data_IF_885556172858
#
_entry.id   IF_885556172858
#
_cell.length_a   1.000
_cell.length_b   1.000
_cell.length_c   1.000
_cell.angle_alpha   90.00
_cell.angle_beta   90.00
_cell.angle_gamma   90.00
#
_symmetry.space_group_name_H-M   'P 1'
#
loop_
_entity.id
_entity.type
_entity.pdbx_description
1 polymer ?
#
# COMPACT_ATOMS: atom_id res chain seq x y z
N UNK A 1 12.89 39.04 -14.37
CA UNK A 1 11.44 38.35 -14.84
C UNK A 1 12.46 37.03 -15.50
N UNK A 2 12.85 35.94 -14.89
CA UNK A 2 12.81 35.53 -15.87
C UNK A 2 11.57 34.66 -16.29
N UNK A 3 11.83 34.44 -18.03
CA UNK A 3 11.08 33.70 -18.43
C UNK A 3 10.91 32.10 -17.76
N UNK A 4 10.02 31.76 -17.20
CA UNK A 4 9.68 30.25 -17.37
C UNK A 4 9.64 29.40 -18.67
N UNK A 5 10.51 28.25 -18.45
CA UNK A 5 10.56 26.97 -19.51
C UNK A 5 9.11 26.87 -19.97
N UNK A 6 9.38 26.22 -20.91
CA UNK A 6 7.86 25.56 -21.24
C UNK A 6 7.64 23.98 -20.59
N UNK A 7 7.06 23.34 -20.52
CA UNK A 7 6.91 22.08 -20.05
C UNK A 7 7.21 21.38 -21.60
N UNK A 8 8.19 20.43 -21.28
CA UNK A 8 8.57 19.27 -21.87
C UNK A 8 7.87 18.10 -20.98
N UNK A 9 7.06 17.44 -22.05
CA UNK A 9 6.28 16.38 -21.55
C UNK A 9 7.52 15.02 -21.71
N UNK A 10 8.54 14.62 -22.21
CA UNK A 10 9.53 13.95 -22.17
C UNK A 10 10.42 14.00 -21.04
N UNK A 11 10.69 14.68 -19.91
CA UNK A 11 11.32 14.74 -18.88
C UNK A 11 10.86 13.55 -18.27
N UNK A 12 9.55 13.44 -17.46
CA UNK A 12 9.28 12.66 -16.69
C UNK A 12 9.41 11.19 -17.15
N UNK A 13 9.15 11.10 -18.45
CA UNK A 13 8.94 9.21 -19.37
C UNK A 13 10.58 9.10 -18.98
N UNK A 14 11.34 10.30 -19.29
CA UNK A 14 12.77 10.23 -19.82
C UNK A 14 13.42 9.76 -17.90
N UNK A 15 12.73 10.05 -16.92
CA UNK A 15 13.38 9.78 -15.67
C UNK A 15 13.46 8.78 -15.15
N UNK A 16 11.44 8.18 -15.66
CA UNK A 16 11.30 7.21 -15.23
C UNK A 16 11.98 5.86 -15.99
N UNK A 17 12.77 6.30 -17.15
CA UNK A 17 13.28 5.32 -18.09
C UNK A 17 14.86 5.34 -17.11
N UNK A 18 15.41 5.70 -17.12
CA UNK A 18 16.50 6.17 -16.24
C UNK A 18 16.35 5.52 -15.01
N UNK A 19 15.88 5.46 -14.01
CA UNK A 19 15.08 4.66 -12.77
C UNK A 19 15.17 2.92 -12.93
N UNK A 20 14.78 2.73 -14.38
CA UNK A 20 14.31 1.29 -14.56
C UNK A 20 15.38 0.81 -14.96
N UNK A 21 16.48 1.67 -15.96
CA UNK A 21 18.12 1.33 -15.93
C UNK A 21 18.85 1.17 -14.70
N UNK A 22 18.46 1.53 -13.51
CA UNK A 22 18.83 1.92 -12.27
C UNK A 22 19.53 2.94 -11.95
N UNK A 23 19.23 3.89 -12.42
CA UNK A 23 20.41 5.37 -12.93
C UNK A 23 19.82 5.99 -12.00
N UNK A 24 18.63 6.02 -10.83
CA UNK A 24 17.79 6.96 -10.44
C UNK A 24 18.49 8.31 -9.39
N UNK A 25 19.79 8.12 -9.40
CA UNK A 25 20.17 9.41 -8.72
C UNK A 25 20.85 10.31 -9.83
N UNK A 26 21.00 9.92 -11.50
CA UNK A 26 20.88 10.59 -12.20
C UNK A 26 19.27 10.91 -12.41
N UNK A 27 18.28 10.52 -12.62
CA UNK A 27 17.31 10.81 -12.98
C UNK A 27 17.09 12.16 -11.71
N UNK A 28 17.04 11.50 -10.54
CA UNK A 28 16.81 12.34 -9.35
C UNK A 28 17.37 14.30 -9.61
N UNK A 29 18.38 13.92 -10.11
CA UNK A 29 19.58 15.23 -10.50
C UNK A 29 18.76 15.99 -11.91
N UNK A 30 18.65 14.92 -12.23
CA UNK A 30 18.07 15.51 -13.93
C UNK A 30 16.39 16.46 -13.97
N UNK A 31 15.55 15.85 -12.92
CA UNK A 31 14.41 16.31 -12.69
C UNK A 31 14.50 17.49 -11.73
N UNK A 32 15.54 17.83 -10.92
CA UNK A 32 15.95 18.65 -10.08
C UNK A 32 16.35 20.01 -10.53
N UNK A 33 17.52 20.01 -12.00
CA UNK A 33 17.88 20.79 -12.30
C UNK A 33 16.64 21.37 -13.31
N UNK A 34 15.63 20.44 -14.20
CA UNK A 34 14.77 20.71 -14.99
C UNK A 34 13.42 21.62 -14.09
N UNK A 35 13.21 21.38 -12.86
CA UNK A 35 12.23 21.40 -12.17
C UNK A 35 11.96 23.53 -10.85
N UNK A 36 13.72 23.68 -11.52
CA UNK A 36 14.68 24.73 -11.50
C UNK A 36 13.96 25.91 -12.45
N UNK A 37 13.93 25.55 -13.96
CA UNK A 37 13.54 26.34 -14.81
C UNK A 37 11.95 26.02 -14.89
N UNK A 38 11.30 24.91 -15.02
CA UNK A 38 9.63 24.67 -15.01
C UNK A 38 9.49 24.34 -14.40
N UNK A 39 8.83 24.94 -12.99
CA UNK A 39 8.62 24.80 -11.13
C UNK A 39 6.98 24.18 -11.86
N UNK A 40 6.13 24.49 -12.71
CA UNK A 40 5.03 23.86 -12.99
C UNK A 40 4.75 22.75 -13.59
N UNK A 41 5.82 22.16 -13.78
CA UNK A 41 5.68 20.56 -14.33
C UNK A 41 5.22 19.69 -13.24
N UNK A 42 3.90 19.39 -12.78
CA UNK A 42 3.41 18.78 -11.99
C UNK A 42 3.77 17.03 -12.30
N UNK A 43 4.33 16.61 -13.29
CA UNK A 43 4.45 15.12 -13.87
C UNK A 43 5.97 14.99 -13.06
N UNK A 44 6.94 16.04 -13.31
CA UNK A 44 8.27 16.03 -13.20
C UNK A 44 8.10 16.31 -11.36
N UNK A 45 7.56 16.69 -10.97
CA UNK A 45 7.28 16.81 -9.46
C UNK A 45 6.85 15.74 -8.56
N UNK A 46 5.88 14.72 -9.55
CA UNK A 46 5.23 13.57 -9.03
C UNK A 46 6.36 12.63 -9.46
N UNK A 47 7.23 12.64 -10.32
CA UNK A 47 8.06 11.49 -10.63
C UNK A 47 9.54 11.44 -9.35
N UNK A 48 9.64 12.99 -9.19
CA UNK A 48 10.76 12.91 -8.01
C UNK A 48 10.66 12.84 -6.57
N UNK A 49 8.98 12.86 -6.44
CA UNK A 49 8.51 12.64 -5.29
C UNK A 49 8.71 10.82 -5.31
N UNK A 50 8.00 10.23 -6.29
CA UNK A 50 8.61 9.00 -6.25
C UNK A 50 9.86 7.94 -6.19
N UNK A 51 10.89 8.76 -6.60
CA UNK A 51 12.23 8.76 -6.47
C UNK A 51 12.60 8.61 -5.04
N UNK A 52 12.43 9.94 -3.95
CA UNK A 52 12.36 10.33 -2.91
C UNK A 52 11.73 9.47 -1.94
N UNK A 53 10.66 8.97 -2.21
CA UNK A 53 10.22 7.72 -1.90
C UNK A 53 10.72 6.19 -1.60
N UNK A 54 11.12 5.91 -2.40
CA UNK A 54 11.91 4.82 -3.13
C UNK A 54 13.14 4.69 -2.56
N UNK A 55 13.94 5.89 -2.40
CA UNK A 55 14.98 6.19 -1.37
C UNK A 55 15.02 6.00 -0.28
N UNK A 56 13.91 6.57 0.48
CA UNK A 56 13.30 6.44 1.79
C UNK A 56 12.99 4.45 2.40
N UNK A 57 12.83 4.04 1.36
CA UNK A 57 11.97 2.52 1.24
C UNK A 57 13.30 2.07 1.58
N UNK A 58 14.25 1.81 -0.16
CA UNK A 58 15.67 1.70 0.05
C UNK A 58 16.47 1.78 1.34
N UNK A 59 16.81 2.97 2.06
CA UNK A 59 17.38 3.28 2.94
C UNK A 59 16.67 2.40 4.34
N UNK A 60 15.36 2.30 4.37
CA UNK A 60 14.61 1.83 5.67
C UNK A 60 15.15 0.05 5.13
N UNK A 61 15.15 -0.15 4.19
CA UNK A 61 15.61 -1.72 4.31
C UNK A 61 17.09 -2.50 4.14
N UNK A 62 17.55 -1.40 4.41
CA UNK A 62 19.41 -1.60 4.58
C UNK A 62 19.43 -1.54 6.11
N UNK A 63 18.14 -1.36 7.48
CA UNK A 63 18.61 -1.51 8.48
C UNK A 63 18.56 0.05 9.13
N UNK A 64 18.69 0.95 8.44
CA UNK A 64 18.53 2.33 8.76
C UNK A 64 17.05 3.08 9.57
N UNK A 65 16.22 2.19 9.84
CA UNK A 65 14.84 2.38 9.93
C UNK A 65 14.85 3.43 11.59
N UNK A 66 14.26 4.98 11.34
CA UNK A 66 14.58 5.66 12.15
C UNK A 66 15.85 6.48 12.42
N UNK A 67 16.95 6.70 11.60
CA UNK A 67 17.64 7.70 10.83
C UNK A 67 17.09 8.56 10.33
N UNK A 68 17.72 9.60 10.93
CA UNK A 68 17.40 11.15 10.32
C UNK A 68 17.23 11.05 8.81
N UNK A 69 18.26 10.77 8.08
CA UNK A 69 18.22 10.27 6.66
C UNK A 69 17.30 9.84 5.91
N UNK A 70 17.21 8.64 6.45
CA UNK A 70 15.61 8.74 5.99
C UNK A 70 14.24 9.31 6.25
N UNK A 71 14.32 10.15 7.57
CA UNK A 71 13.11 10.72 7.45
C UNK A 71 13.09 12.21 6.28
N UNK A 72 14.79 12.13 6.22
CA UNK A 72 15.28 13.51 5.13
C UNK A 72 14.42 13.06 3.89
N UNK A 73 14.65 12.00 3.21
CA UNK A 73 13.93 11.45 1.95
C UNK A 73 12.27 11.39 1.80
N UNK A 74 11.67 11.22 3.38
CA UNK A 74 10.58 11.26 3.18
C UNK A 74 9.91 12.99 3.38
N UNK A 75 10.81 13.46 3.72
CA UNK A 75 10.69 15.14 3.82
C UNK A 75 10.31 15.74 2.54
N UNK A 76 11.26 15.30 1.51
CA UNK A 76 11.70 15.44 0.14
C UNK A 76 10.72 14.54 -1.02
N UNK A 77 10.35 13.39 -0.25
CA UNK A 77 9.16 12.97 -1.31
C UNK A 77 7.58 13.90 -0.97
N UNK A 78 7.08 14.10 0.01
CA UNK A 78 5.91 14.87 0.48
C UNK A 78 6.40 16.46 0.24
N UNK A 79 7.09 16.86 -0.01
CA UNK A 79 7.22 18.07 -0.67
C UNK A 79 7.52 18.12 -2.09
N UNK A 80 7.64 17.08 -2.75
CA UNK A 80 7.43 17.04 -3.90
C UNK A 80 6.19 16.15 -4.93
N UNK A 81 6.07 15.49 -3.70
CA UNK A 81 3.90 15.36 -4.02
C UNK A 81 2.96 16.62 -3.59
N UNK A 82 3.32 17.10 -2.42
CA UNK A 82 2.47 18.99 -2.43
C UNK A 82 2.10 19.40 -3.61
N UNK A 83 3.74 19.48 -4.13
CA UNK A 83 4.06 20.23 -5.72
C UNK A 83 2.74 19.70 -6.59
N UNK A 84 3.19 18.48 -6.96
CA UNK A 84 2.23 17.41 -7.90
C UNK A 84 1.09 17.65 -7.74
N UNK A 85 0.65 17.88 -6.14
CA UNK A 85 -0.88 17.70 -5.82
C UNK A 85 -1.41 18.78 -6.66
N UNK A 86 -0.77 20.18 -6.18
CA UNK A 86 -0.92 21.79 -6.52
C UNK A 86 -1.22 21.51 -8.12
N UNK A 87 -0.68 20.78 -8.94
CA UNK A 87 -0.15 20.96 -10.15
C UNK A 87 -1.48 19.93 -11.09
N UNK A 88 -1.91 18.86 -10.55
CA UNK A 88 -2.23 17.41 -10.92
C UNK A 88 -3.44 16.80 -10.22
N UNK A 89 -3.75 16.91 -8.76
CA UNK A 89 -4.22 16.60 -8.06
C UNK A 89 -4.55 14.99 -7.80
N UNK A 90 -5.05 14.04 -8.56
CA UNK A 90 -5.49 12.71 -8.52
C UNK A 90 -4.29 11.48 -7.80
N UNK A 91 -3.59 11.41 -8.91
CA UNK A 91 -2.65 10.72 -8.92
C UNK A 91 -1.36 10.78 -7.68
N UNK A 92 -1.11 12.10 -7.26
CA UNK A 92 0.09 12.25 -6.31
C UNK A 92 -0.24 12.31 -4.85
N UNK A 93 -1.78 12.61 -4.61
CA UNK A 93 -2.68 11.92 -3.18
C UNK A 93 -2.13 10.47 -2.41
N UNK A 94 -2.31 9.71 -3.58
CA UNK A 94 -1.86 8.65 -2.84
C UNK A 94 -0.39 8.17 -2.40
N UNK A 95 0.09 8.72 -3.26
CA UNK A 95 1.89 8.72 -3.29
C UNK A 95 2.20 9.83 -1.90
N UNK A 96 1.15 10.82 -1.79
CA UNK A 96 1.53 11.78 -0.84
C UNK A 96 1.31 10.57 0.58
N UNK A 97 0.08 10.30 0.73
CA UNK A 97 -0.19 9.40 1.94
C UNK A 97 0.75 8.12 2.06
N UNK A 98 1.24 8.07 1.15
CA UNK A 98 1.97 6.60 1.20
C UNK A 98 3.28 7.29 1.81
N UNK A 99 3.94 8.42 1.65
CA UNK A 99 5.17 9.18 1.79
C UNK A 99 4.66 9.17 3.97
N UNK A 100 3.58 9.79 4.19
CA UNK A 100 3.17 9.49 5.59
C UNK A 100 2.79 7.95 6.34
N UNK A 101 2.43 7.05 5.20
CA UNK A 101 2.39 5.94 5.75
C UNK A 101 3.46 5.14 5.80
N UNK A 102 4.94 5.36 5.54
CA UNK A 102 6.41 5.09 5.92
C UNK A 102 6.48 6.16 6.88
N UNK A 103 6.46 7.29 7.06
CA UNK A 103 6.38 7.79 8.24
C UNK A 103 6.05 6.71 9.75
N UNK A 104 4.63 6.82 9.65
CA UNK A 104 3.95 5.86 10.51
C UNK A 104 4.43 4.54 10.75
N UNK A 105 5.53 3.90 9.93
CA UNK A 105 5.84 2.70 10.29
C UNK A 105 7.42 2.74 11.54
N UNK A 106 7.68 3.99 11.69
CA UNK A 106 8.55 3.91 12.13
C UNK A 106 8.12 3.93 14.20
N UNK A 107 6.71 4.27 13.82
CA UNK A 107 5.94 3.76 15.05
C UNK A 107 5.84 2.99 15.48
N UNK A 108 4.96 1.94 14.50
CA UNK A 108 4.60 0.91 14.42
C UNK A 108 6.09 -0.13 14.54
N UNK A 109 6.95 0.56 14.45
CA UNK A 109 8.55 -0.68 14.93
C UNK A 109 8.92 -0.15 16.30
N UNK A 110 8.75 0.81 17.03
CA UNK A 110 9.14 1.17 17.97
C UNK A 110 7.97 0.46 18.79
N UNK A 111 6.59 0.53 18.49
CA UNK A 111 6.25 0.63 19.59
C UNK A 111 4.66 -0.31 19.47
N UNK A 112 4.04 -0.66 18.08
CA UNK A 112 3.33 -1.58 17.74
C UNK A 112 2.25 -0.90 17.17
N UNK A 113 1.13 -1.37 16.69
CA UNK A 113 0.09 -0.67 15.57
C UNK A 113 -0.66 -0.05 16.50
N UNK A 114 -1.06 -0.22 17.96
CA UNK A 114 -1.97 0.56 18.95
C UNK A 114 -1.21 1.95 18.90
N UNK A 115 0.15 2.00 19.65
CA UNK A 115 0.83 3.11 19.26
C UNK A 115 0.85 4.13 18.41
N UNK A 116 1.08 3.93 17.10
CA UNK A 116 1.40 4.14 16.04
C UNK A 116 0.03 5.02 15.68
N UNK A 117 -1.57 3.98 15.96
CA UNK A 117 -2.75 4.88 15.81
C UNK A 117 -2.96 6.17 16.68
N UNK A 118 -2.54 5.80 17.98
CA UNK A 118 -2.25 7.34 18.62
C UNK A 118 -1.98 8.55 18.46
N UNK A 119 -0.25 7.99 18.14
CA UNK A 119 0.61 8.69 17.96
C UNK A 119 0.92 9.26 16.35
N UNK A 120 0.22 8.70 15.46
CA UNK A 120 0.17 9.57 14.08
C UNK A 120 -0.81 10.89 13.63
N UNK A 121 0.57 11.82 13.43
CA UNK A 121 -0.12 12.98 12.97
C UNK A 121 -1.85 12.91 11.94
N UNK A 122 -2.31 14.26 12.37
CA UNK A 122 -3.82 14.46 11.71
C UNK A 122 -3.31 14.58 10.43
N UNK A 123 -3.43 13.87 9.38
CA UNK A 123 -3.05 14.60 7.71
C UNK A 123 -3.72 15.98 7.57
N UNK A 124 -3.36 16.94 7.22
CA UNK A 124 -3.68 18.38 6.40
C UNK A 124 -4.25 17.56 4.88
N UNK A 125 -3.38 17.04 4.64
CA UNK A 125 -3.49 16.12 3.18
C UNK A 125 -5.31 15.87 2.69
N UNK A 126 -5.35 15.90 2.02
CA UNK A 126 -7.02 15.30 1.72
C UNK A 126 -7.39 13.95 1.58
N UNK A 127 -7.76 13.30 2.11
CA UNK A 127 -8.06 12.10 2.47
C UNK A 127 -7.76 11.20 1.01
N UNK A 128 -7.09 9.63 0.83
CA UNK A 128 -7.13 9.12 -0.37
C UNK A 128 -8.77 8.77 -1.12
N UNK A 129 -8.58 8.39 -2.23
CA UNK A 129 -10.27 8.14 -2.79
C UNK A 129 -11.03 7.27 -2.36
N UNK A 130 -12.26 7.51 -2.06
CA UNK A 130 -13.48 6.55 -1.03
C UNK A 130 -12.97 5.08 -1.34
N UNK A 131 -12.61 4.63 -2.68
CA UNK A 131 -12.57 3.46 -3.21
C UNK A 131 -11.57 2.75 -2.67
N UNK A 132 -10.51 3.67 -2.59
CA UNK A 132 -9.05 2.62 -2.30
C UNK A 132 -9.27 2.55 -0.65
N UNK A 133 -9.91 3.61 0.07
CA UNK A 133 -10.49 3.09 1.66
C UNK A 133 -11.36 2.09 1.49
N UNK A 134 -12.40 1.85 1.07
CA UNK A 134 -13.02 0.75 0.79
C UNK A 134 -12.38 -0.50 0.55
N UNK A 135 -11.24 -0.58 -0.58
CA UNK A 135 -10.63 -1.92 -0.56
C UNK A 135 -10.10 -1.92 1.07
N UNK A 136 -9.28 -1.35 1.17
CA UNK A 136 -8.52 -1.60 2.37
C UNK A 136 -9.33 -2.50 3.05
N UNK A 137 -10.43 -1.24 3.58
CA UNK A 137 -11.52 -1.70 4.65
C UNK A 137 -12.12 -3.48 4.04
N UNK A 138 -12.30 -3.58 3.06
CA UNK A 138 -12.94 -4.90 2.75
C UNK A 138 -12.04 -5.91 3.02
N UNK A 139 -10.69 -5.71 2.39
CA UNK A 139 -9.49 -6.83 3.04
C UNK A 139 -9.55 -6.96 4.45
N UNK A 140 -9.56 -5.95 5.15
CA UNK A 140 -9.71 -5.88 6.77
C UNK A 140 -10.65 -6.97 7.08
N UNK A 141 -12.08 -6.63 6.57
CA UNK A 141 -13.03 -7.31 6.77
C UNK A 141 -13.24 -8.77 6.31
N UNK A 142 -12.12 -9.37 5.25
CA UNK A 142 -12.47 -10.56 4.75
C UNK A 142 -11.70 -11.40 6.26
N UNK A 143 -10.52 -11.30 6.60
CA UNK A 143 -9.74 -11.65 7.65
C UNK A 143 -10.56 -11.94 8.58
N UNK A 144 -10.63 -13.37 8.92
CA UNK A 144 -11.09 -13.40 10.61
C UNK A 144 -10.76 -12.73 11.89
N UNK A 145 -11.87 -13.10 13.04
CA UNK A 145 -11.26 -12.48 14.34
C UNK A 145 -9.66 -12.54 14.37
N UNK A 146 -9.18 -11.62 14.96
CA UNK A 146 -8.20 -11.60 15.73
C UNK A 146 -6.57 -12.15 14.71
N UNK A 147 -7.14 -11.99 12.99
CA UNK A 147 -6.38 -12.75 11.89
C UNK A 147 -5.05 -11.85 11.99
N UNK A 148 -4.18 -12.36 10.92
CA UNK A 148 -2.96 -11.69 10.64
C UNK A 148 -2.69 -11.70 8.77
N UNK A 149 -2.95 -10.60 8.59
CA UNK A 149 -2.87 -10.24 7.41
C UNK A 149 -1.93 -9.97 6.56
N UNK A 150 -1.58 -10.98 5.97
CA UNK A 150 -0.54 -10.63 4.92
C UNK A 150 -0.78 -9.96 3.70
N UNK A 151 -0.21 -8.83 3.60
CA UNK A 151 -0.42 -7.73 2.17
C UNK A 151 0.55 -7.83 1.66
N UNK A 152 0.18 -7.49 -0.05
CA UNK A 152 1.33 -7.93 -1.28
C UNK A 152 0.56 -6.80 -2.49
N UNK A 153 1.90 -6.37 -3.19
CA UNK A 153 1.42 -4.99 -3.69
C UNK A 153 1.51 -4.00 -3.29
N UNK A 154 1.58 -2.54 -3.92
CA UNK A 154 1.32 -1.53 -3.30
C UNK A 154 0.38 -0.87 -2.65
N UNK A 155 -0.55 -0.90 -4.02
CA UNK A 155 -2.12 -0.23 -3.37
C UNK A 155 -2.67 -0.84 -1.79
N UNK A 156 -2.87 -2.76 -2.62
CA UNK A 156 -2.70 -3.30 -0.81
C UNK A 156 -2.35 -3.15 0.10
N UNK A 157 -1.20 -2.74 0.04
CA UNK A 157 -0.90 -2.80 1.57
C UNK A 157 -0.88 -0.98 1.70
N UNK A 158 -0.95 -0.11 0.76
CA UNK A 158 -1.32 0.89 1.10
C UNK A 158 -2.51 0.90 1.83
N UNK A 159 -4.02 0.51 0.86
CA UNK A 159 -5.18 1.08 1.40
C UNK A 159 -5.24 0.28 2.83
N UNK A 160 -4.72 -1.14 3.39
CA UNK A 160 -4.96 -1.42 4.48
C UNK A 160 -4.20 -0.89 5.60
N UNK A 161 -3.06 -0.47 5.46
CA UNK A 161 -2.38 0.15 6.22
C UNK A 161 -2.92 1.31 6.75
N UNK A 162 -3.82 2.23 5.57
CA UNK A 162 -3.79 3.69 6.12
C UNK A 162 -4.97 3.38 6.89
N UNK A 163 -6.17 2.51 6.55
CA UNK A 163 -7.48 1.77 7.62
C UNK A 163 -7.03 1.58 8.63
N UNK A 164 -5.84 0.80 9.13
CA UNK A 164 -5.40 0.00 10.07
C UNK A 164 -4.86 1.34 10.93
N UNK A 165 -4.38 2.22 10.34
CA UNK A 165 -3.86 3.16 11.01
C UNK A 165 -4.78 4.76 11.31
N UNK A 166 -5.84 4.78 10.38
CA UNK A 166 -7.45 5.45 11.52
C UNK A 166 -7.68 4.50 11.95
N UNK A 167 -7.50 3.49 12.90
CA UNK A 167 -7.98 2.84 14.00
C UNK A 167 -9.35 2.87 13.92
N UNK A 168 -10.06 2.87 13.20
CA UNK A 168 -11.56 3.02 13.00
C UNK A 168 -12.17 1.46 12.87
N UNK A 169 -11.34 0.77 12.10
CA UNK A 169 -11.94 -0.75 11.33
C UNK A 169 -10.95 -1.59 11.53
N UNK A 170 -11.19 -2.86 12.23
CA UNK A 170 -10.60 -4.32 12.40
C UNK A 170 -9.78 -3.95 12.89
N UNK A 171 -9.38 -3.26 14.10
CA UNK A 171 -8.24 -3.21 14.77
C UNK A 171 -7.90 -4.39 15.91
N UNK A 172 -8.59 -5.53 15.55
CA UNK A 172 -8.00 -7.04 15.81
C UNK A 172 -7.57 -7.97 14.97
N UNK A 173 -7.32 -7.35 13.53
CA UNK A 173 -6.45 -7.73 12.50
C UNK A 173 -5.29 -6.98 12.36
N UNK A 174 -3.94 -7.98 12.72
CA UNK A 174 -2.72 -7.42 12.61
C UNK A 174 -2.21 -7.59 10.97
N UNK A 175 -1.81 -6.32 10.28
CA UNK A 175 -1.72 -6.10 8.84
C UNK A 175 0.31 -6.31 9.26
N UNK A 176 0.29 -7.33 8.19
CA UNK A 176 2.25 -7.46 8.19
C UNK A 176 2.84 -7.29 6.42
N UNK A 177 3.60 -7.06 6.12
CA UNK A 177 4.44 -6.88 5.21
C UNK A 177 5.48 -8.24 4.96
N UNK A 178 5.60 -9.54 4.46
CA UNK A 178 6.50 -10.18 4.61
C UNK A 178 7.62 -9.81 4.51
N UNK A 179 7.89 -8.85 3.20
CA UNK A 179 8.88 -8.44 3.01
C UNK A 179 9.98 -7.83 3.83
N UNK A 180 9.03 -6.82 4.32
CA UNK A 180 9.91 -6.18 5.60
C UNK A 180 10.36 -7.20 7.11
N UNK A 181 9.32 -8.06 6.90
CA UNK A 181 9.31 -8.65 8.48
C UNK A 181 10.65 -9.24 7.92
N UNK A 182 11.07 -9.91 6.69
CA UNK A 182 12.51 -10.71 6.19
C UNK A 182 13.16 -9.80 6.30
N UNK A 183 13.38 -8.60 6.22
CA UNK A 183 15.10 -7.72 5.63
C UNK A 183 14.92 -6.59 6.69
N UNK A 184 13.88 -6.05 7.30
CA UNK A 184 13.89 -5.37 8.48
C UNK A 184 14.10 -5.88 10.50
N UNK A 185 14.93 -5.31 10.84
CA UNK A 185 15.32 -5.96 11.93
C UNK A 185 14.32 -5.32 13.00
N UNK A 186 13.93 -4.07 12.96
CA UNK A 186 13.10 -3.05 13.64
C UNK A 186 11.62 -3.77 13.50
N UNK A 187 11.31 -4.11 12.45
CA UNK A 187 9.88 -4.37 12.12
C UNK A 187 9.67 -5.38 12.81
N UNK A 188 10.72 -6.64 12.41
CA UNK A 188 10.81 -8.03 12.53
C UNK A 188 10.21 -7.78 14.38
N UNK A 189 11.18 -7.23 15.03
CA UNK A 189 11.46 -7.40 16.18
C UNK A 189 9.91 -6.88 16.81
N UNK A 190 8.93 -5.79 16.05
CA UNK A 190 7.97 -5.50 16.52
C UNK A 190 6.66 -5.84 16.24
N UNK A 191 6.93 -6.91 15.04
CA UNK A 191 5.72 -8.06 14.81
C UNK A 191 6.13 -9.35 15.49
N UNK A 192 7.29 -9.83 15.64
CA UNK A 192 7.19 -10.59 17.09
C UNK A 192 6.35 -10.76 17.82
N UNK A 193 6.40 -9.36 18.39
CA UNK A 193 5.86 -9.15 19.72
C UNK A 193 4.45 -9.01 19.55
N UNK A 194 4.13 -8.44 18.47
CA UNK A 194 2.60 -8.18 18.11
C UNK A 194 2.34 -9.68 18.26
N UNK A 195 3.06 -10.53 17.15
CA UNK A 195 2.17 -12.04 17.36
C UNK A 195 2.68 -12.48 18.02
N UNK A 196 3.40 -12.75 18.73
CA UNK A 196 3.65 -13.61 20.07
C UNK A 196 4.64 -14.77 19.69
N UNK A 197 5.58 -14.34 19.15
CA UNK A 197 6.60 -15.67 18.27
C UNK A 197 7.69 -14.87 18.79
N UNK A 198 8.73 -15.62 18.90
CA UNK A 198 10.37 -15.19 18.43
C UNK A 198 11.22 -14.28 17.62
N UNK A 199 11.55 -13.41 17.71
CA UNK A 199 12.07 -12.83 16.65
C UNK A 199 12.89 -13.33 15.92
N UNK A 200 13.65 -14.25 16.49
CA UNK A 200 14.93 -14.66 15.66
C UNK A 200 14.12 -15.91 14.48
N UNK A 201 13.23 -15.89 14.58
CA UNK A 201 12.10 -16.60 13.38
C UNK A 201 12.10 -16.20 12.48
N UNK A 202 12.51 -16.72 10.98
CA UNK A 202 12.06 -16.65 9.80
C UNK A 202 10.52 -16.16 9.53
N UNK A 203 10.07 -15.43 8.75
CA UNK A 203 8.90 -15.14 8.31
C UNK A 203 8.00 -16.23 8.17
N UNK A 204 8.49 -17.67 7.58
CA UNK A 204 7.47 -18.69 7.31
C UNK A 204 7.78 -19.17 8.09
N UNK A 205 8.56 -19.43 9.12
CA UNK A 205 8.47 -20.35 10.50
C UNK A 205 7.78 -19.66 11.61
N UNK A 206 7.19 -18.24 11.88
CA UNK A 206 6.81 -17.35 12.68
C UNK A 206 4.86 -17.74 12.21
N UNK A 207 5.19 -17.82 10.74
CA UNK A 207 4.06 -17.83 10.59
C UNK A 207 3.32 -18.80 10.63
N UNK A 208 4.28 -19.91 10.38
CA UNK A 208 3.21 -21.34 10.57
C UNK A 208 2.93 -21.58 12.47
N UNK A 209 3.66 -21.05 13.27
CA UNK A 209 3.78 -21.15 14.50
C UNK A 209 2.40 -20.34 14.75
N UNK A 210 1.85 -18.94 14.47
CA UNK A 210 0.60 -17.72 14.17
C UNK A 210 -0.16 -18.60 13.96
N UNK A 211 -0.43 -19.59 12.64
CA UNK A 211 -1.26 -20.08 12.18
C UNK A 211 -2.04 -21.17 13.03
N UNK A 212 -1.38 -21.78 14.19
CA UNK A 212 -2.16 -22.62 15.16
C UNK A 212 -2.80 -22.07 15.93
N UNK A 213 -3.35 -20.92 16.53
CA UNK A 213 -3.07 -19.91 17.27
C UNK A 213 -4.51 -18.89 16.36
N UNK A 214 -4.08 -18.52 15.17
CA UNK A 214 -4.67 -17.52 14.37
C UNK A 214 -4.79 -17.78 13.10
N UNK A 215 -6.04 -17.32 12.30
CA UNK A 215 -5.96 -17.32 11.53
C UNK A 215 -4.63 -16.61 10.60
N UNK A 216 -4.29 -17.21 9.63
CA UNK A 216 -3.54 -16.04 8.63
C UNK A 216 -4.07 -15.64 7.74
N UNK A 217 -3.80 -14.79 6.98
CA UNK A 217 -4.55 -14.21 5.60
C UNK A 217 -4.02 -13.98 4.52
N UNK A 218 -3.92 -14.26 3.48
CA UNK A 218 -3.63 -13.70 2.08
C UNK A 218 -4.31 -12.60 1.35
N UNK A 219 -3.86 -11.50 1.05
CA UNK A 219 -4.44 -10.02 0.19
C UNK A 219 -4.26 -11.11 -1.56
N UNK A 220 -5.10 -10.52 -2.56
CA UNK A 220 -5.23 -11.31 -3.49
C UNK A 220 -3.52 -11.33 -4.13
N UNK A 221 -2.58 -10.22 -4.10
CA UNK A 221 -1.26 -9.76 -4.66
C UNK A 221 -0.29 -10.51 -3.66
N UNK A 222 -0.51 -10.51 -2.16
CA UNK A 222 0.20 -11.80 -1.31
C UNK A 222 0.65 -12.75 -1.71
N UNK A 223 2.19 -13.04 -2.07
CA UNK A 223 2.75 -13.84 -2.30
C UNK A 223 2.95 -15.31 -1.38
N UNK A 224 2.11 -16.30 -1.30
CA UNK A 224 2.10 -17.80 -0.98
C UNK A 224 3.22 -18.20 -0.57
N UNK A 225 4.22 -18.09 -1.14
CA UNK A 225 5.54 -18.50 -0.89
C UNK A 225 6.18 -17.50 0.53
N UNK A 226 5.63 -16.61 0.81
CA UNK A 226 5.92 -16.17 2.56
C UNK A 226 5.50 -17.21 3.33
N UNK A 227 4.34 -18.11 3.02
CA UNK A 227 4.00 -19.28 3.93
C UNK A 227 3.46 -20.38 3.53
N UNK A 228 4.63 -21.13 3.20
CA UNK A 228 4.19 -22.07 1.81
C UNK A 228 3.79 -23.75 2.76
N UNK A 229 3.95 -23.71 4.31
CA UNK A 229 3.92 -24.63 5.09
C UNK A 229 1.95 -24.85 5.37
N UNK A 230 1.40 -23.69 4.95
CA UNK A 230 -0.09 -23.26 5.38
C UNK A 230 -1.16 -23.57 3.64
N UNK A 231 -2.01 -24.41 4.12
CA UNK A 231 -2.94 -24.53 2.93
C UNK A 231 -4.00 -23.30 3.13
N UNK A 232 -3.84 -23.21 1.80
CA UNK A 232 -4.71 -21.57 1.61
C UNK A 232 -5.96 -22.40 1.00
N UNK A 233 -7.20 -21.70 1.49
CA UNK A 233 -8.37 -21.64 0.85
C UNK A 233 -8.90 -20.45 0.93
N UNK A 234 -9.50 -20.15 -0.48
CA UNK A 234 -10.43 -18.94 -0.69
C UNK A 234 -11.45 -18.70 0.30
N UNK A 235 -11.56 -17.22 0.47
CA UNK A 235 -12.23 -16.94 1.52
C UNK A 235 -12.55 -15.26 1.28
N UNK A 236 -13.91 -15.30 0.98
CA UNK A 236 -14.14 -13.56 0.61
C UNK A 236 -13.21 -13.05 -0.17
N UNK A 237 -12.62 -12.03 -0.09
CA UNK A 237 -11.66 -11.43 -0.87
C UNK A 237 -9.98 -11.73 -0.48
N UNK A 238 -9.46 -12.88 0.01
CA UNK A 238 -8.83 -12.88 0.98
C UNK A 238 -8.60 -14.59 0.40
N UNK A 239 -7.47 -15.47 0.77
CA UNK A 239 -6.67 -16.67 1.04
C UNK A 239 -6.72 -16.62 2.79
N UNK A 240 -7.14 -17.87 3.30
CA UNK A 240 -7.03 -17.96 4.49
C UNK A 240 -6.34 -19.60 4.86
N UNK A 241 -5.31 -19.54 6.09
CA UNK A 241 -5.06 -20.62 6.30
C UNK A 241 -6.26 -21.57 7.42
N UNK A 242 -7.34 -20.51 7.88
CA UNK A 242 -8.62 -21.33 8.68
C UNK A 242 -9.54 -20.23 8.29
N UNK A 243 -10.91 -21.08 7.44
CA UNK A 243 -11.69 -20.32 7.35
C UNK A 243 -12.71 -20.47 8.50
N UNK A 244 -13.13 -19.34 8.84
CA UNK A 244 -13.89 -19.27 9.96
C UNK A 244 -15.02 -17.53 9.16
N UNK A 245 -16.62 -17.17 9.61
CA UNK A 245 -17.30 -16.01 9.54
C UNK A 245 -16.86 -15.18 10.75
N UNK A 246 -16.61 -15.78 12.08
CA UNK A 246 -16.27 -15.21 13.10
C UNK A 246 -15.55 -13.84 13.10
N UNK A 247 -16.58 -12.42 13.58
CA UNK A 247 -15.73 -11.63 13.33
C UNK A 247 -15.44 -10.92 11.97
N UNK A 248 -15.48 -11.52 10.93
CA UNK A 248 -15.62 -10.75 9.60
C UNK A 248 -16.96 -9.80 9.09
N UNK A 249 -16.96 -8.95 8.72
CA UNK A 249 -18.07 -8.06 8.63
C UNK A 249 -18.48 -7.82 7.11
N UNK A 250 -19.46 -7.22 6.32
CA UNK A 250 -20.29 -7.46 5.16
C UNK A 250 -18.90 -6.69 4.31
N UNK A 251 -18.96 -7.02 3.07
CA UNK A 251 -18.29 -6.22 2.17
C UNK A 251 -18.54 -5.43 1.30
N UNK A 252 -18.34 -3.80 0.93
CA UNK A 252 -19.06 -3.22 0.06
C UNK A 252 -18.09 -2.53 -1.03
N UNK A 253 -18.90 -2.56 -2.17
CA UNK A 253 -18.96 -2.14 -3.71
C UNK A 253 -19.18 -0.49 -3.87
N UNK A 254 -19.46 0.25 -3.24
CA UNK A 254 -20.12 1.56 -3.60
C UNK A 254 -19.31 2.50 -3.87
N UNK A 255 -18.31 2.24 -3.48
CA UNK A 255 -16.94 3.64 -3.82
C UNK A 255 -16.65 3.33 -5.59
N UNK A 256 -16.23 1.99 -5.29
CA UNK A 256 -15.79 1.57 -6.22
C UNK A 256 -16.61 1.46 -7.22
N UNK A 257 -17.56 1.36 -7.39
CA UNK A 257 -18.64 1.06 -8.57
C UNK A 257 -19.14 2.60 -8.75
N UNK A 258 -19.41 3.69 -7.77
CA UNK A 258 -19.78 5.13 -7.95
C UNK A 258 -18.32 5.44 -9.42
N UNK A 259 -16.73 5.14 -8.42
CA UNK A 259 -15.97 5.51 -9.87
C UNK A 259 -15.69 5.63 -11.01
N UNK A 260 -16.45 3.66 -11.41
CA UNK A 260 -15.93 3.35 -12.60
C UNK A 260 -17.09 3.90 -12.84
N UNK A 261 -18.69 4.16 -12.21
CA UNK A 261 -19.55 5.22 -13.07
C UNK A 261 -19.36 6.44 -13.72
N UNK A 262 -18.39 7.22 -12.49
CA UNK A 262 -17.84 8.49 -13.41
C UNK A 262 -17.18 8.60 -14.31
N UNK A 263 -16.68 7.47 -14.62
CA UNK A 263 -15.37 7.11 -15.05
C UNK A 263 -14.26 7.83 -15.32
N UNK A 264 -13.85 7.71 -13.26
CA UNK A 264 -12.42 8.02 -12.66
C UNK A 264 -11.83 6.75 -13.40
N UNK A 265 -10.96 7.53 -13.84
CA UNK A 265 -9.28 6.84 -14.64
C UNK A 265 -8.64 6.52 -13.50
N UNK A 266 -7.79 7.28 -12.32
CA UNK A 266 -6.72 7.59 -10.94
C UNK A 266 -7.28 6.45 -10.01
N UNK A 267 -6.44 5.03 -10.29
CA UNK A 267 -6.13 4.07 -9.38
C UNK A 267 -7.77 3.02 -9.16
N UNK A 268 -8.44 3.23 -10.17
CA UNK A 268 -9.62 2.38 -10.55
C UNK A 268 -9.00 1.35 -11.50
N UNK A 269 -8.34 1.29 -12.27
CA UNK A 269 -8.15 0.37 -13.03
C UNK A 269 -7.10 -0.66 -11.73
N UNK A 270 -6.34 0.04 -10.81
CA UNK A 270 -5.42 -0.66 -9.91
C UNK A 270 -6.33 -1.70 -9.29
N UNK A 271 -7.72 -0.49 -8.38
CA UNK A 271 -8.48 -1.36 -7.64
C UNK A 271 -8.92 -2.51 -8.31
N UNK A 272 -9.36 -2.15 -9.11
CA UNK A 272 -10.76 -3.35 -10.05
C UNK A 272 -9.40 -4.77 -10.67
N UNK A 273 -8.11 -4.21 -10.45
CA UNK A 273 -6.81 -5.65 -10.61
C UNK A 273 -7.01 -6.36 -9.38
N UNK A 274 -7.21 -5.74 -8.40
CA UNK A 274 -6.56 -6.03 -6.92
C UNK A 274 -7.89 -6.97 -6.98
N UNK A 275 -9.30 -6.51 -7.04
CA UNK A 275 -10.83 -7.56 -6.96
C UNK A 275 -10.92 -8.76 -8.11
N UNK A 276 -10.13 -8.33 -9.22
CA UNK A 276 -9.83 -9.35 -10.26
C UNK A 276 -9.26 -9.93 -9.92
N UNK A 277 -8.04 -10.32 -8.99
CA UNK A 277 -7.49 -11.20 -8.54
C UNK A 277 -8.14 -11.88 -7.97
N UNK A 278 -8.79 -10.83 -6.88
CA UNK A 278 -9.61 -12.30 -5.87
C UNK A 278 -10.77 -12.50 -6.16
N UNK A 279 -11.49 -12.63 -7.72
CA UNK A 279 -12.12 -13.02 -8.20
C UNK A 279 -11.79 -14.71 -8.92
N UNK A 280 -10.29 -14.09 -9.14
CA UNK A 280 -10.01 -15.44 -9.76
C UNK A 280 -9.06 -16.92 -8.76
N UNK A 281 -9.18 -16.44 -7.53
CA UNK A 281 -9.08 -17.46 -6.70
C UNK A 281 -10.30 -17.48 -5.61
N UNK A 282 -11.53 -17.24 -5.57
CA UNK A 282 -12.65 -17.03 -5.15
C UNK A 282 -14.17 -16.56 -6.04
N UNK A 283 -14.63 -17.75 -6.99
CA UNK A 283 -15.18 -17.51 -7.71
C UNK A 283 -16.65 -17.23 -7.34
N UNK A 284 -16.72 -17.35 -6.22
CA UNK A 284 -18.36 -16.88 -5.35
C UNK A 284 -18.34 -15.18 -5.66
N UNK A 285 -17.14 -14.03 -5.37
CA UNK A 285 -17.06 -12.87 -5.59
C UNK A 285 -17.92 -12.57 -6.90
N UNK A 286 -17.82 -13.12 -8.04
CA UNK A 286 -18.27 -13.07 -9.17
C UNK A 286 -19.91 -12.48 -9.48
N UNK A 287 -20.70 -12.62 -8.36
CA UNK A 287 -22.11 -12.38 -8.13
C UNK A 287 -21.80 -11.13 -7.94
N UNK A 288 -21.18 -10.67 -6.86
CA UNK A 288 -21.46 -9.45 -6.30
C UNK A 288 -19.93 -8.58 -7.14
N UNK A 289 -19.09 -9.31 -7.56
CA UNK A 289 -17.94 -7.84 -8.48
C UNK A 289 -18.60 -7.90 -9.99
N UNK A 290 -19.91 -8.73 -10.24
CA UNK A 290 -20.47 -7.69 -11.58
C UNK A 290 -20.79 -6.91 -11.74
N UNK A 291 -21.39 -6.37 -9.94
CA UNK A 291 -22.16 -5.07 -9.76
C UNK A 291 -21.26 -4.05 -9.73
N UNK A 292 -19.80 -3.98 -9.55
CA UNK A 292 -18.91 -3.13 -9.85
C UNK A 292 -18.53 -2.91 -11.16
N UNK A 293 -18.35 -3.93 -12.08
CA UNK A 293 -17.80 -4.02 -12.95
C UNK A 293 -18.35 -3.22 -14.07
N UNK A 294 -19.50 -3.11 -14.31
CA UNK A 294 -20.26 -2.32 -14.61
C UNK A 294 -20.78 -3.64 -16.10
N UNK A 295 -20.69 -2.26 -17.57
CA UNK A 295 -20.73 -3.54 -18.94
C UNK A 295 -19.64 -4.57 -19.40
N UNK A 296 -18.73 -4.19 -18.02
CA UNK A 296 -17.34 -5.32 -18.34
C UNK A 296 -17.34 -6.41 -17.37
N UNK A 297 -17.41 -7.08 -16.42
CA UNK A 297 -17.38 -8.29 -15.58
C UNK A 297 -15.64 -8.19 -15.75
N UNK A 298 -14.95 -8.83 -14.36
CA UNK A 298 -13.39 -9.21 -14.20
C UNK A 298 -13.70 -10.15 -15.29
N UNK A 299 -12.06 -10.16 -16.20
CA UNK A 299 -12.22 -11.00 -17.10
C UNK A 299 -11.83 -12.95 -16.23
N UNK A 300 -11.92 -12.83 -14.68
CA UNK A 300 -11.62 -13.95 -14.22
C UNK A 300 -13.19 -14.61 -13.61
N UNK A 301 -13.92 -13.51 -14.25
CA UNK A 301 -15.80 -13.87 -13.76
C UNK A 301 -16.65 -14.14 -15.61
N UNK A 302 -15.95 -13.98 -16.77
CA UNK A 302 -15.79 -14.23 -17.66
C UNK A 302 -16.40 -15.66 -17.80
N UNK A 303 -17.53 -16.47 -18.15
CA UNK A 303 -17.39 -18.24 -18.30
C UNK A 303 -18.63 -17.96 -19.68
#
# INVERSE_FOLDING_TARGET
VHAQAAVDPRVAPRAAELEREGERQVATDMLGRYLAVAPDDGRAWFQLGRFYLLDARDWHAAGHGGDPDGTLYLDFAATAFDQAVRLLADSAVVYRDMAEMERALVFVEDSGWDAARERRPRSEVPPPPPFVLELGTNLLNSCPAAGVLLTGGELETFAVWYVSLEGSVRTDVTPIRPELYATDSLYRRAMARELGVDAALPVRRALAVVALRRPVCLTPLADSAAAPALAWQPFRLVRVSSASERGTQPLSFVEITRAVRSGATTWVPETRAVYDRAAAHNSLLCGSLVLVAGDSPPPSCRR
#
